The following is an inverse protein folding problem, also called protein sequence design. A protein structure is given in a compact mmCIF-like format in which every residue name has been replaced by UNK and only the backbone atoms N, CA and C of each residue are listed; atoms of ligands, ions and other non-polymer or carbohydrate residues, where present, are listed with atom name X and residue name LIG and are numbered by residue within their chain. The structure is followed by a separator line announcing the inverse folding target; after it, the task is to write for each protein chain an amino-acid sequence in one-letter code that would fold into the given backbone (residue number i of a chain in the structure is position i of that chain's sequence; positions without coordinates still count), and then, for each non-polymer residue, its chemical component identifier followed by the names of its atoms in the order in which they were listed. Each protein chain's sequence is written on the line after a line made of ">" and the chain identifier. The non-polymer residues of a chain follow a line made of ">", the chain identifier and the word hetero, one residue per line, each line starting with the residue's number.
data_IF_604701058448
#
_entry.id   IF_604701058448
#
_cell.length_a   1.000
_cell.length_b   1.000
_cell.length_c   1.000
_cell.angle_alpha   90.00
_cell.angle_beta   90.00
_cell.angle_gamma   90.00
#
_symmetry.space_group_name_H-M   'P 1'
#
loop_
_entity.id
_entity.type
_entity.pdbx_description
1 polymer ?
#
# COMPACT_ATOMS: atom_id res chain seq x y z
N UNK A 1 16.52 34.66 6.01
CA UNK A 1 16.48 34.47 7.34
C UNK A 1 15.99 33.20 8.00
N UNK A 2 15.60 33.40 8.96
CA UNK A 2 15.12 31.86 9.66
C UNK A 2 13.73 32.19 9.24
N UNK A 3 13.29 33.17 8.84
CA UNK A 3 11.64 32.73 8.59
C UNK A 3 11.72 32.28 7.28
N UNK A 4 12.61 32.18 6.04
CA UNK A 4 13.07 31.78 4.90
C UNK A 4 13.37 30.31 5.20
N UNK A 5 13.89 30.03 6.04
CA UNK A 5 14.06 28.47 6.72
C UNK A 5 13.03 27.97 7.12
N UNK A 6 11.97 28.87 7.67
CA UNK A 6 11.06 27.62 8.18
C UNK A 6 9.91 27.50 6.83
N UNK A 7 9.52 28.97 5.84
CA UNK A 7 8.79 28.71 4.76
C UNK A 7 9.25 27.52 3.59
N UNK A 8 10.53 27.07 3.72
CA UNK A 8 11.23 26.51 2.80
C UNK A 8 10.91 24.78 3.77
N UNK A 9 10.86 24.59 5.15
CA UNK A 9 10.41 23.72 5.97
C UNK A 9 8.97 23.16 5.71
N UNK A 10 8.39 24.41 5.31
CA UNK A 10 6.73 23.72 4.85
C UNK A 10 6.32 23.55 3.84
N UNK A 11 7.18 24.10 2.93
CA UNK A 11 6.95 23.70 1.33
C UNK A 11 7.34 22.20 1.20
N UNK A 12 8.49 21.69 2.33
CA UNK A 12 9.29 20.54 2.11
C UNK A 12 8.37 19.05 2.54
N UNK A 13 7.75 19.67 3.83
CA UNK A 13 6.64 18.98 4.58
C UNK A 13 5.45 18.78 3.72
N UNK A 14 4.61 19.94 2.81
CA UNK A 14 3.68 19.66 1.87
C UNK A 14 3.94 18.78 0.59
N UNK A 15 5.15 18.80 0.16
CA UNK A 15 5.83 18.52 -1.02
C UNK A 15 5.80 16.88 -0.55
N UNK A 16 6.18 16.31 0.92
CA UNK A 16 6.38 14.72 1.40
C UNK A 16 4.87 14.68 1.28
N UNK A 17 3.99 15.27 1.89
CA UNK A 17 2.73 14.38 2.06
C UNK A 17 2.43 14.30 0.71
N UNK A 18 2.08 15.41 -0.08
CA UNK A 18 1.57 15.16 -1.60
C UNK A 18 2.03 14.06 -1.86
N UNK A 19 3.39 13.81 -1.67
CA UNK A 19 4.16 12.44 -2.48
C UNK A 19 3.45 11.43 -2.26
N UNK A 20 3.40 11.25 -0.54
CA UNK A 20 2.92 9.78 0.22
C UNK A 20 0.99 9.36 -0.33
N UNK A 21 0.65 10.37 -0.55
CA UNK A 21 -0.93 10.56 -0.78
C UNK A 21 -1.20 10.35 -2.70
N UNK A 22 0.13 9.63 -3.31
CA UNK A 22 0.07 10.05 -4.70
C UNK A 22 -0.51 11.50 -5.87
N UNK A 23 0.13 12.28 -5.18
CA UNK A 23 -0.60 13.54 -5.71
C UNK A 23 0.66 14.60 -5.83
N UNK A 24 0.00 15.04 -7.15
CA UNK A 24 1.04 16.33 -7.40
C UNK A 24 0.68 17.42 -6.19
N UNK A 25 2.60 18.05 -6.06
CA UNK A 25 2.62 18.83 -5.16
C UNK A 25 2.00 20.51 -5.45
N UNK A 26 1.06 20.70 -4.77
CA UNK A 26 0.11 21.90 -4.94
C UNK A 26 1.19 23.56 -4.01
N UNK A 27 1.81 24.10 -4.63
CA UNK A 27 2.43 25.23 -3.48
C UNK A 27 1.20 26.49 -3.03
N UNK A 28 -0.38 26.24 -3.95
CA UNK A 28 -1.16 27.33 -3.35
C UNK A 28 -1.67 26.92 -2.14
N UNK A 29 -2.91 27.71 -1.36
CA UNK A 29 -3.45 27.30 -0.79
C UNK A 29 -4.73 26.19 -0.72
N UNK A 30 -5.64 25.82 -0.17
CA UNK A 30 -6.35 24.99 -0.29
C UNK A 30 -7.59 25.61 -0.41
N UNK A 31 -7.91 26.25 -0.32
CA UNK A 31 -8.73 27.51 -0.88
C UNK A 31 -8.27 28.44 -1.73
N UNK A 32 -7.16 28.20 -1.66
CA UNK A 32 -6.97 29.21 -3.27
C UNK A 32 -7.14 28.48 -4.96
N UNK A 33 -6.94 27.33 -4.25
CA UNK A 33 -6.92 26.29 -5.55
C UNK A 33 -8.65 26.06 -5.61
N UNK A 34 -8.78 26.16 -7.20
CA UNK A 34 -10.15 25.67 -7.82
C UNK A 34 -9.91 24.14 -7.99
N UNK A 35 -11.71 23.85 -7.81
CA UNK A 35 -12.50 22.35 -7.75
C UNK A 35 -11.49 22.04 -8.96
N UNK A 36 -11.29 22.69 -10.02
CA UNK A 36 -10.89 21.70 -11.09
C UNK A 36 -9.54 20.99 -11.44
N UNK A 37 -8.52 22.67 -10.92
CA UNK A 37 -7.07 21.90 -10.23
C UNK A 37 -6.95 21.04 -9.49
N UNK A 38 -7.89 21.36 -8.41
CA UNK A 38 -7.72 20.14 -7.24
C UNK A 38 -8.14 18.58 -7.86
N UNK A 39 -9.25 18.61 -9.36
CA UNK A 39 -9.43 17.19 -9.86
C UNK A 39 -8.91 17.02 -10.17
N UNK A 40 -7.61 17.69 -10.97
CA UNK A 40 -6.88 17.24 -12.34
C UNK A 40 -5.73 16.55 -11.32
N UNK A 41 -4.89 16.88 -10.03
CA UNK A 41 -4.24 16.71 -9.41
C UNK A 41 -4.26 15.51 -9.20
N UNK A 42 -5.25 14.97 -8.71
CA UNK A 42 -5.70 13.59 -8.18
C UNK A 42 -6.59 12.44 -9.42
N UNK A 43 -7.07 12.94 -10.59
CA UNK A 43 -7.67 12.10 -11.32
C UNK A 43 -6.54 11.24 -12.27
N UNK A 44 -5.59 12.08 -12.41
CA UNK A 44 -4.66 10.91 -13.16
C UNK A 44 -3.77 9.45 -12.72
N UNK A 45 -3.79 10.02 -11.73
CA UNK A 45 -3.45 8.51 -10.53
C UNK A 45 -4.94 7.45 -10.23
N UNK A 46 -5.60 8.00 -9.64
CA UNK A 46 -7.14 7.66 -9.72
C UNK A 46 -7.24 6.63 -11.31
N UNK A 47 -7.25 7.36 -12.18
CA UNK A 47 -7.33 6.37 -13.30
C UNK A 47 -6.35 5.20 -14.13
N UNK A 48 -5.06 5.24 -13.16
CA UNK A 48 -4.01 4.26 -13.24
C UNK A 48 -4.36 3.78 -12.13
N UNK A 49 -5.06 3.65 -11.11
CA UNK A 49 -5.85 2.66 -10.09
C UNK A 49 -6.90 2.01 -11.00
N UNK A 50 -7.56 2.65 -11.54
CA UNK A 50 -8.84 2.10 -11.69
C UNK A 50 -8.88 0.91 -12.92
N UNK A 51 -7.10 1.43 -13.92
CA UNK A 51 -6.90 0.37 -15.13
C UNK A 51 -6.53 -0.57 -14.58
N UNK A 52 -5.49 -0.24 -13.23
CA UNK A 52 -5.25 -1.68 -12.37
C UNK A 52 -6.00 -2.24 -11.88
N UNK A 53 -7.22 -1.66 -11.89
CA UNK A 53 -8.66 -2.92 -10.98
C UNK A 53 -9.16 -3.53 -12.08
N UNK A 54 -8.90 -2.93 -13.75
CA UNK A 54 -9.75 -3.64 -14.44
C UNK A 54 -8.74 -4.79 -14.89
N UNK A 55 -7.61 -4.96 -14.99
CA UNK A 55 -6.44 -6.30 -14.91
C UNK A 55 -7.00 -7.21 -13.46
N UNK A 56 -6.92 -6.89 -12.32
CA UNK A 56 -7.53 -7.47 -11.12
C UNK A 56 -8.51 -7.86 -11.36
N UNK A 57 -10.20 -7.42 -12.09
CA UNK A 57 -11.05 -7.80 -12.32
C UNK A 57 -11.20 -9.05 -13.65
N UNK A 58 -9.86 -8.92 -14.29
CA UNK A 58 -9.85 -9.52 -15.41
C UNK A 58 -9.20 -10.79 -14.62
N UNK A 59 -8.42 -10.68 -14.12
CA UNK A 59 -7.33 -12.65 -13.51
C UNK A 59 -9.32 -12.81 -12.40
N UNK A 60 -9.56 -12.08 -11.76
CA UNK A 60 -10.50 -12.83 -10.87
C UNK A 60 -11.93 -13.98 -11.76
N UNK A 61 -11.80 -13.23 -13.02
CA UNK A 61 -13.16 -13.34 -13.98
C UNK A 61 -12.44 -15.06 -14.77
N UNK A 62 -11.05 -14.96 -14.76
CA UNK A 62 -10.75 -16.03 -15.08
C UNK A 62 -10.64 -17.56 -14.49
N UNK A 63 -10.08 -17.23 -13.37
CA UNK A 63 -10.62 -18.22 -12.19
C UNK A 63 -11.87 -18.32 -11.58
N UNK A 64 -12.94 -17.67 -12.28
CA UNK A 64 -14.60 -17.96 -12.18
C UNK A 64 -15.05 -19.40 -11.75
N UNK A 65 -14.42 -20.38 -12.33
CA UNK A 65 -14.53 -21.91 -12.16
C UNK A 65 -14.26 -22.26 -10.89
N UNK A 66 -13.28 -22.14 -10.45
CA UNK A 66 -12.62 -21.84 -8.92
C UNK A 66 -13.13 -21.52 -7.62
N UNK A 67 -13.42 -20.46 -7.28
CA UNK A 67 -14.27 -19.50 -6.87
C UNK A 67 -15.77 -19.78 -6.72
N UNK A 68 -16.40 -20.28 -8.15
CA UNK A 68 -17.88 -21.39 -8.26
C UNK A 68 -18.02 -22.40 -7.18
N UNK A 69 -16.72 -23.11 -7.09
CA UNK A 69 -16.48 -24.26 -6.25
C UNK A 69 -16.59 -24.17 -4.76
N UNK A 70 -16.22 -22.88 -4.49
CA UNK A 70 -16.42 -22.30 -2.79
C UNK A 70 -16.51 -20.64 -3.05
N UNK A 71 -17.87 -20.86 -3.50
CA UNK A 71 -18.23 -18.81 -3.18
C UNK A 71 -18.04 -18.21 -2.20
N UNK A 72 -17.79 -18.67 -1.21
CA UNK A 72 -17.33 -17.92 0.33
C UNK A 72 -15.99 -17.27 0.19
N UNK A 73 -15.19 -17.77 -0.36
CA UNK A 73 -13.90 -17.34 -0.69
C UNK A 73 -13.64 -16.17 -1.38
N UNK A 74 -14.97 -15.53 -2.18
CA UNK A 74 -14.97 -14.62 -2.97
C UNK A 74 -14.91 -13.08 -1.98
N UNK A 75 -16.15 -13.58 -1.27
CA UNK A 75 -16.77 -12.68 0.32
C UNK A 75 -15.02 -12.32 1.06
N UNK A 76 -14.07 -12.89 0.82
CA UNK A 76 -12.47 -12.38 1.05
C UNK A 76 -12.07 -11.63 0.57
N UNK A 77 -11.87 -11.47 -0.38
CA UNK A 77 -11.08 -10.76 -1.44
C UNK A 77 -11.05 -9.43 -1.17
N UNK A 78 -12.36 -8.72 -0.87
CA UNK A 78 -12.07 -7.06 -0.41
C UNK A 78 -11.54 -6.84 0.92
N UNK A 79 -11.46 -7.88 2.11
CA UNK A 79 -10.57 -7.71 3.39
C UNK A 79 -9.26 -8.18 2.71
N UNK A 80 -8.88 -9.09 1.79
CA UNK A 80 -7.32 -9.15 1.56
C UNK A 80 -6.75 -8.23 1.25
N UNK A 81 -7.81 -6.97 0.12
CA UNK A 81 -7.46 -5.96 -0.77
C UNK A 81 -7.25 -5.14 0.35
N UNK A 82 -7.97 -4.57 0.85
CA UNK A 82 -7.52 -3.75 2.12
C UNK A 82 -6.79 -3.79 3.26
N UNK A 83 -6.52 -4.80 3.54
CA UNK A 83 -5.77 -5.84 4.44
C UNK A 83 -3.75 -5.18 3.57
N UNK A 84 -3.83 -5.75 2.56
CA UNK A 84 -2.56 -5.19 1.65
C UNK A 84 -2.40 -3.95 1.22
N UNK A 85 -3.51 -3.06 1.08
CA UNK A 85 -3.34 -1.81 0.82
C UNK A 85 -2.79 -0.98 1.84
N UNK A 86 -3.16 -1.02 3.11
CA UNK A 86 -3.10 -0.56 4.46
C UNK A 86 -1.38 -0.91 4.64
N UNK A 87 -1.03 -2.38 4.86
CA UNK A 87 0.14 -2.78 4.87
C UNK A 87 1.14 -2.02 3.70
N UNK A 88 0.54 -1.70 2.44
CA UNK A 88 1.78 -1.25 1.48
C UNK A 88 1.83 0.23 1.81
N UNK A 89 0.26 0.70 2.15
CA UNK A 89 0.62 2.59 2.70
C UNK A 89 1.42 2.49 4.14
N UNK A 90 1.19 1.79 5.08
CA UNK A 90 2.12 1.92 6.00
C UNK A 90 3.37 1.90 6.26
N UNK A 91 3.97 0.31 5.12
CA UNK A 91 5.52 0.64 4.54
C UNK A 91 5.89 1.87 3.93
N UNK A 92 4.93 2.37 2.97
CA UNK A 92 5.72 3.41 2.26
C UNK A 92 5.82 4.79 2.80
N UNK A 93 4.93 5.30 4.16
CA UNK A 93 5.19 6.15 4.72
C UNK A 93 6.53 5.87 5.11
N UNK A 94 6.95 5.25 5.70
CA UNK A 94 8.07 4.96 6.85
C UNK A 94 9.24 5.11 6.03
N UNK A 95 8.82 4.66 4.82
CA UNK A 95 10.06 4.35 3.65
C UNK A 95 10.54 5.91 3.11
N UNK A 96 9.43 6.56 2.89
CA UNK A 96 9.58 7.88 1.91
C UNK A 96 9.75 8.81 3.58
N UNK A 97 9.60 8.58 4.39
CA UNK A 97 10.19 9.64 5.86
C UNK A 97 11.34 9.34 6.00
N UNK A 98 11.61 8.04 5.72
CA UNK A 98 12.92 7.82 6.36
C UNK A 98 14.13 8.21 5.03
N UNK A 99 13.59 8.61 4.00
CA UNK A 99 14.49 8.54 2.57
C UNK A 99 14.33 10.42 2.72
N UNK A 100 13.20 10.98 3.18
CA UNK A 100 13.58 12.20 3.15
C UNK A 100 14.34 13.12 4.45
N UNK A 101 14.03 12.59 5.63
CA UNK A 101 15.07 12.38 6.89
C UNK A 101 16.38 12.20 6.80
N UNK A 102 17.13 11.46 5.54
CA UNK A 102 18.01 10.82 5.41
C UNK A 102 18.92 9.87 6.67
N UNK A 103 18.00 9.27 7.05
CA UNK A 103 17.97 8.11 7.53
C UNK A 103 18.21 6.98 6.70
N UNK A 104 17.67 7.15 5.42
CA UNK A 104 17.97 5.34 4.53
C UNK A 104 18.64 6.43 3.48
N UNK A 105 19.66 5.69 3.18
CA UNK A 105 20.74 6.28 1.84
C UNK A 105 20.28 5.06 1.07
N UNK A 106 20.62 5.27 -0.06
CA UNK A 106 20.45 4.13 -1.60
C UNK A 106 21.45 2.95 -1.30
N UNK A 107 22.60 3.10 -0.27
CA UNK A 107 23.56 2.35 -0.25
C UNK A 107 23.09 1.03 0.76
N UNK A 108 22.57 1.83 1.70
CA UNK A 108 21.43 1.03 2.50
C UNK A 108 19.85 -0.07 1.87
N UNK A 109 19.82 0.55 0.60
CA UNK A 109 18.40 -0.45 0.15
C UNK A 109 18.10 -1.78 0.81
N UNK A 110 19.27 -2.72 0.53
CA UNK A 110 19.14 -3.92 0.52
C UNK A 110 18.85 -4.55 1.98
N UNK A 111 19.60 -3.48 2.73
CA UNK A 111 19.31 -3.67 4.22
C UNK A 111 17.70 -3.36 5.04
N UNK A 112 17.08 -2.47 4.25
CA UNK A 112 15.46 -1.85 4.66
C UNK A 112 15.02 -3.11 3.70
N UNK A 113 15.11 -3.47 2.61
CA UNK A 113 14.55 -4.68 1.78
C UNK A 113 14.80 -5.68 3.07
N UNK A 114 15.52 -6.20 3.37
CA UNK A 114 15.77 -7.21 4.83
C UNK A 114 14.91 -7.10 5.71
N UNK A 115 15.21 -5.55 6.38
CA UNK A 115 14.43 -4.97 7.49
C UNK A 115 12.63 -5.31 7.36
N UNK A 116 12.04 -4.97 5.93
CA UNK A 116 10.67 -5.08 5.93
C UNK A 116 10.65 -6.22 5.38
N UNK A 117 11.31 -7.58 5.00
CA UNK A 117 10.57 -8.69 4.90
C UNK A 117 10.56 -9.44 6.33
N UNK A 118 11.55 -9.11 7.35
CA UNK A 118 11.13 -9.67 8.20
C UNK A 118 9.92 -9.20 8.84
N UNK A 119 9.83 -8.12 8.98
CA UNK A 119 8.41 -6.78 9.46
C UNK A 119 7.43 -7.70 8.89
N UNK A 120 7.23 -7.97 7.14
CA UNK A 120 6.51 -8.64 7.12
C UNK A 120 6.37 -9.95 7.23
N UNK A 121 6.94 -10.61 7.32
CA UNK A 121 6.20 -11.96 7.96
C UNK A 121 5.83 -12.18 9.57
N UNK A 122 6.64 -11.19 10.33
CA UNK A 122 5.90 -11.11 11.73
C UNK A 122 4.43 -10.71 11.76
N UNK A 123 4.34 -9.50 10.77
CA UNK A 123 2.88 -8.71 10.83
C UNK A 123 1.58 -9.58 9.99
N UNK A 124 2.23 -10.44 9.35
CA UNK A 124 1.73 -11.25 8.43
C UNK A 124 1.48 -12.78 8.58
N UNK A 125 2.14 -13.09 9.95
CA UNK A 125 1.81 -14.41 10.99
C UNK A 125 0.79 -13.94 11.52
N UNK A 126 1.02 -12.39 12.28
CA UNK A 126 0.09 -12.33 13.52
C UNK A 126 -1.59 -11.72 13.26
N UNK A 127 -1.29 -11.62 11.48
CA UNK A 127 -2.63 -10.71 10.60
C UNK A 127 -3.89 -12.45 10.22
N UNK A 128 -2.56 -13.26 9.99
CA UNK A 128 -3.18 -14.70 9.53
C UNK A 128 -3.30 -15.40 10.30
N UNK A 129 -2.79 -15.81 11.59
CA UNK A 129 -3.50 -16.28 12.63
C UNK A 129 -4.61 -15.32 13.36
N UNK A 130 -4.64 -14.44 13.28
CA UNK A 130 -5.73 -13.56 14.36
C UNK A 130 -7.21 -13.86 12.88
N UNK A 131 -6.95 -13.81 11.86
CA UNK A 131 -8.00 -13.62 10.99
C UNK A 131 -8.40 -15.44 10.86
N UNK A 132 -7.41 -16.23 10.48
CA UNK A 132 -7.70 -17.59 10.61
C UNK A 132 -8.69 -17.87 11.40
N UNK A 133 -8.04 -17.41 12.95
CA UNK A 133 -9.10 -17.46 14.22
C UNK A 133 -10.45 -17.32 13.71
N UNK A 134 -10.61 -16.27 13.45
CA UNK A 134 -12.00 -15.76 13.71
C UNK A 134 -12.76 -15.92 12.55
N UNK A 135 -12.24 -16.66 11.27
CA UNK A 135 -12.79 -17.46 10.10
C UNK A 135 -13.26 -18.74 10.93
N UNK A 136 -12.57 -19.58 11.69
CA UNK A 136 -12.37 -20.71 12.14
C UNK A 136 -13.81 -20.50 13.18
N UNK A 137 -13.63 -19.75 14.31
CA UNK A 137 -14.93 -19.69 14.68
C UNK A 137 -16.25 -19.24 14.06
N UNK A 138 -16.19 -18.19 13.03
CA UNK A 138 -17.67 -17.82 11.90
C UNK A 138 -18.00 -19.04 11.40
N UNK A 139 -17.74 -19.80 10.27
CA UNK A 139 -17.88 -20.65 9.93
C UNK A 139 -17.65 -22.20 10.04
N UNK A 140 -16.77 -22.43 11.34
CA UNK A 140 -16.28 -23.52 11.83
C UNK A 140 -16.06 -24.63 10.80
N UNK A 141 -14.92 -24.34 9.54
CA UNK A 141 -14.55 -24.64 8.54
C UNK A 141 -12.73 -24.39 8.32
N UNK A 142 -12.54 -25.53 8.98
CA UNK A 142 -10.51 -25.41 8.99
C UNK A 142 -10.25 -24.94 7.65
N UNK A 143 -10.50 -25.70 6.68
CA UNK A 143 -10.26 -25.46 5.14
C UNK A 143 -10.12 -24.29 4.58
N UNK A 144 -11.10 -23.52 5.16
CA UNK A 144 -11.19 -22.21 5.15
C UNK A 144 -10.72 -21.56 5.28
N UNK A 145 -10.38 -21.56 6.20
CA UNK A 145 -9.74 -20.56 7.54
C UNK A 145 -7.88 -20.62 7.29
N UNK A 146 -7.32 -21.87 6.95
CA UNK A 146 -6.50 -21.94 6.74
C UNK A 146 -5.97 -21.40 5.43
N UNK A 147 -7.03 -21.74 3.85
CA UNK A 147 -6.56 -21.08 2.96
C UNK A 147 -6.88 -19.76 2.97
N UNK A 148 -7.64 -18.46 3.72
CA UNK A 148 -7.98 -16.95 3.68
C UNK A 148 -6.63 -16.62 4.42
N UNK A 149 -6.09 -17.12 5.77
CA UNK A 149 -4.97 -17.08 6.20
C UNK A 149 -3.66 -17.04 5.78
N UNK A 150 -3.32 -18.00 4.90
CA UNK A 150 -2.29 -18.36 4.04
C UNK A 150 -2.25 -17.07 3.16
N UNK A 151 -3.59 -16.92 2.25
CA UNK A 151 -3.61 -15.86 1.61
C UNK A 151 -3.11 -14.60 1.62
N UNK A 152 -3.85 -14.12 3.22
CA UNK A 152 -3.13 -12.96 3.68
C UNK A 152 -1.82 -12.73 4.39
N UNK A 153 -1.11 -13.89 4.37
CA UNK A 153 0.23 -13.63 4.56
C UNK A 153 0.92 -13.78 3.50
N UNK A 154 0.60 -14.09 2.29
CA UNK A 154 1.16 -14.26 0.99
C UNK A 154 0.91 -12.71 0.92
N UNK A 155 -0.34 -11.80 0.47
CA UNK A 155 -0.48 -10.60 0.04
C UNK A 155 -0.24 -9.77 1.19
N UNK A 156 0.26 -9.57 2.37
CA UNK A 156 1.08 -8.80 3.10
C UNK A 156 2.79 -8.67 2.63
N UNK A 157 3.02 -9.99 2.71
CA UNK A 157 4.81 -9.90 1.93
C UNK A 157 5.16 -9.31 0.66
N UNK A 158 4.03 -9.66 -0.37
CA UNK A 158 4.18 -9.52 -1.64
C UNK A 158 3.91 -7.75 -1.43
N UNK A 159 2.81 -7.40 -1.38
CA UNK A 159 2.69 -5.43 -0.96
C UNK A 159 3.83 -4.78 -0.57
N UNK A 160 4.56 -5.32 0.69
CA UNK A 160 5.65 -4.82 0.76
C UNK A 160 6.45 -4.84 0.30
N UNK A 161 6.92 -6.09 -0.42
CA UNK A 161 8.15 -6.41 -1.51
C UNK A 161 8.04 -5.25 -2.45
N UNK A 162 6.47 -5.14 -3.08
CA UNK A 162 6.47 -4.09 -4.19
C UNK A 162 6.91 -2.85 -3.70
N UNK A 163 6.81 -2.46 -2.84
CA UNK A 163 6.66 -1.00 -2.07
C UNK A 163 8.06 -0.42 -1.97
N UNK A 164 8.75 -1.98 -1.71
CA UNK A 164 10.22 -1.73 -1.61
C UNK A 164 10.76 -1.72 -3.13
N UNK A 165 10.50 -2.18 -4.34
CA UNK A 165 10.66 -2.23 -5.43
C UNK A 165 10.57 -0.94 -6.32
N UNK A 166 9.24 -0.32 -5.88
CA UNK A 166 8.71 0.75 -6.12
C UNK A 166 9.85 2.27 -5.75
N UNK A 167 10.20 1.74 -4.28
CA UNK A 167 11.04 2.57 -4.19
C UNK A 167 12.15 2.92 -4.19
N UNK A 168 12.74 1.45 -4.94
CA UNK A 168 14.35 1.78 -5.53
C UNK A 168 13.96 1.93 -6.92
N UNK A 169 13.15 1.97 -7.52
CA UNK A 169 12.94 2.42 -8.84
C UNK A 169 12.77 4.30 -8.76
N UNK A 170 11.85 4.84 -8.49
CA UNK A 170 12.23 5.58 -8.08
C UNK A 170 13.15 6.46 -7.63
N UNK A 171 14.36 6.38 -6.91
CA UNK A 171 15.56 6.75 -6.35
C UNK A 171 16.67 6.32 -7.49
N UNK A 172 16.18 5.59 -8.39
CA UNK A 172 17.57 5.56 -9.81
C UNK A 172 17.36 6.63 -10.80
N UNK A 173 16.14 7.54 -10.99
CA UNK A 173 15.78 8.95 -11.67
C UNK A 173 16.11 10.16 -10.62
#
# INVERSE_FOLDING_TARGET
>A
TFDDAMDVMVDETNEDISRMAAMEPNEKTYFETTVWQQAKHRILWLLVLMFSATITGSIITRYENAFSAVPLLVSFIPMLMDTGGNCGSQSSTLIIRGLALGEIHFKEIFKVMFKEFRISLIVGSILAAANGLRIFIQYQNFNIAIVVALSLMVVVIVVIAMVMAVAIAATTY
#
